data_IF_606205881146
#
_entry.id   IF_606205881146
#
_cell.length_a   1.000
_cell.length_b   1.000
_cell.length_c   1.000
_cell.angle_alpha   90.00
_cell.angle_beta   90.00
_cell.angle_gamma   90.00
#
_symmetry.space_group_name_H-M   'P 1'
#
loop_
_entity.id
_entity.type
_entity.pdbx_description
1 polymer ?
#
# COMPACT_ATOMS: atom_id res chain seq x y z
N UNK A 1 -38.02 -26.97 -14.79
CA UNK A 1 -37.28 -25.98 -15.12
C UNK A 1 -37.29 -25.76 -16.74
N UNK A 2 -37.37 -24.79 -17.46
CA UNK A 2 -37.32 -24.32 -19.03
C UNK A 2 -36.37 -22.53 -18.70
N UNK A 3 -35.83 -22.79 -19.51
CA UNK A 3 -34.76 -22.17 -19.96
C UNK A 3 -34.90 -20.23 -20.01
N UNK A 4 -34.45 -19.76 -18.78
CA UNK A 4 -34.16 -18.81 -18.88
C UNK A 4 -33.06 -18.18 -19.76
N UNK A 5 -33.14 -17.51 -21.07
CA UNK A 5 -32.04 -17.19 -22.03
C UNK A 5 -31.61 -15.83 -21.85
N UNK A 6 -30.48 -15.56 -22.00
CA UNK A 6 -29.82 -14.78 -21.32
C UNK A 6 -30.67 -13.27 -22.38
N UNK A 7 -31.27 -13.41 -23.51
CA UNK A 7 -31.97 -12.87 -24.02
C UNK A 7 -33.19 -12.23 -23.34
N UNK A 8 -33.97 -12.75 -22.86
CA UNK A 8 -35.08 -12.41 -21.63
C UNK A 8 -34.63 -12.00 -20.65
N UNK A 9 -33.35 -12.32 -20.24
CA UNK A 9 -32.81 -11.39 -18.78
C UNK A 9 -32.51 -9.77 -19.50
N UNK A 10 -31.77 -9.49 -20.82
CA UNK A 10 -31.81 -8.55 -21.10
C UNK A 10 -33.11 -7.82 -21.56
N UNK A 11 -33.87 -8.21 -21.94
CA UNK A 11 -35.16 -7.72 -22.58
C UNK A 11 -36.16 -7.31 -20.99
N UNK A 12 -36.08 -7.86 -19.90
CA UNK A 12 -36.24 -7.74 -18.32
C UNK A 12 -35.97 -6.66 -17.85
N UNK A 13 -34.23 -6.21 -18.48
CA UNK A 13 -34.02 -4.74 -17.79
C UNK A 13 -34.29 -3.38 -17.93
N UNK A 14 -35.07 -3.40 -19.72
CA UNK A 14 -35.57 -2.40 -20.19
C UNK A 14 -36.79 -1.76 -19.57
N UNK A 15 -37.61 -3.03 -19.09
CA UNK A 15 -38.77 -2.58 -18.29
C UNK A 15 -39.41 -2.34 -17.26
N UNK A 16 -38.18 -2.37 -16.45
CA UNK A 16 -37.77 -2.30 -14.62
C UNK A 16 -37.61 -1.25 -13.85
N UNK A 17 -37.22 -0.15 -14.68
CA UNK A 17 -36.43 1.13 -14.72
C UNK A 17 -37.74 2.02 -14.29
N UNK A 18 -38.65 1.98 -14.43
CA UNK A 18 -39.74 2.73 -13.23
C UNK A 18 -40.30 2.03 -12.76
N UNK A 19 -40.66 3.30 -11.25
CA UNK A 19 -41.33 2.91 -10.31
C UNK A 19 -40.37 1.90 -9.68
N UNK A 20 -39.67 2.61 -8.52
CA UNK A 20 -39.61 2.93 -7.51
C UNK A 20 -38.68 4.03 -6.37
N UNK A 21 -39.81 5.34 -6.12
CA UNK A 21 -39.63 6.17 -5.42
C UNK A 21 -39.75 5.84 -4.24
N UNK A 22 -39.20 6.27 -3.21
CA UNK A 22 -39.53 6.19 -1.58
C UNK A 22 -39.00 4.74 -0.76
N UNK A 23 -37.81 4.80 -0.21
CA UNK A 23 -38.17 5.07 1.31
C UNK A 23 -36.07 4.91 1.59
N UNK A 24 -36.08 6.42 2.40
CA UNK A 24 -34.78 6.37 2.96
C UNK A 24 -34.82 5.35 4.45
N UNK A 25 -33.97 4.77 4.39
CA UNK A 25 -33.83 3.97 5.26
C UNK A 25 -32.59 4.03 6.11
N UNK A 26 -32.05 4.83 7.56
CA UNK A 26 -30.88 4.74 7.90
C UNK A 26 -30.30 3.80 8.44
N UNK A 27 -29.30 3.24 8.19
CA UNK A 27 -28.70 2.44 8.88
C UNK A 27 -26.98 2.91 9.49
N UNK A 28 -26.59 2.59 10.15
CA UNK A 28 -25.84 2.93 11.52
C UNK A 28 -24.35 4.08 11.20
N UNK A 29 -24.51 5.17 12.03
CA UNK A 29 -23.91 6.34 12.44
C UNK A 29 -22.24 5.86 11.53
N UNK A 30 -22.27 6.68 10.64
CA UNK A 30 -21.37 6.99 10.04
C UNK A 30 -20.57 7.75 10.68
N UNK A 31 -19.61 6.79 11.45
CA UNK A 31 -18.39 7.99 12.35
C UNK A 31 -18.40 9.00 11.31
N UNK A 32 -18.29 10.92 12.21
CA UNK A 32 -19.03 11.70 11.53
C UNK A 32 -17.41 11.75 10.77
N UNK A 33 -17.56 11.97 9.55
CA UNK A 33 -16.41 12.99 8.40
C UNK A 33 -15.66 14.07 9.25
N UNK A 34 -14.57 13.51 9.11
CA UNK A 34 -13.32 14.34 10.00
C UNK A 34 -13.21 15.32 8.39
N UNK A 35 -13.98 16.56 8.63
CA UNK A 35 -14.25 17.13 7.65
C UNK A 35 -14.10 18.46 8.35
N UNK A 36 -12.74 18.96 8.78
CA UNK A 36 -11.87 20.01 8.66
C UNK A 36 -10.45 19.95 9.12
N UNK A 37 -10.22 18.55 8.04
CA UNK A 37 -8.42 18.83 7.89
C UNK A 37 -7.72 18.15 7.06
N UNK A 38 -6.47 18.56 6.72
CA UNK A 38 -5.99 17.78 5.67
C UNK A 38 -6.39 16.22 5.26
N UNK A 39 -7.00 15.43 4.71
CA UNK A 39 -7.33 14.01 4.44
C UNK A 39 -5.58 13.32 4.25
N UNK A 40 -5.42 12.38 4.93
CA UNK A 40 -4.07 11.55 5.07
C UNK A 40 -4.26 10.37 4.36
N UNK A 41 -3.58 9.95 3.84
CA UNK A 41 -3.24 9.00 3.09
C UNK A 41 -1.95 7.93 2.89
N UNK A 42 -1.72 6.41 3.67
CA UNK A 42 -0.82 5.80 3.59
C UNK A 42 -0.74 5.00 2.55
N UNK A 43 1.04 5.13 1.80
CA UNK A 43 1.13 4.30 1.24
C UNK A 43 2.14 3.09 1.78
N UNK A 44 1.79 1.87 2.26
CA UNK A 44 2.62 1.21 2.29
C UNK A 44 3.13 0.27 1.74
N UNK A 45 4.22 0.07 1.10
CA UNK A 45 4.88 -0.82 0.19
C UNK A 45 6.03 -1.39 0.94
N UNK A 46 5.75 -3.09 0.73
CA UNK A 46 6.34 -4.08 0.88
C UNK A 46 7.28 -5.03 0.00
N UNK A 47 8.39 -5.06 0.44
CA UNK A 47 9.49 -5.63 -0.23
C UNK A 47 9.82 -6.63 0.09
N UNK A 48 9.24 -8.53 -0.53
CA UNK A 48 9.09 -9.25 0.01
C UNK A 48 10.77 -10.36 0.05
N UNK A 49 11.15 -11.00 1.13
CA UNK A 49 12.68 -11.30 1.13
C UNK A 49 13.41 -10.34 1.74
N UNK A 50 13.31 -9.62 2.04
CA UNK A 50 13.71 -8.54 3.38
C UNK A 50 14.78 -7.65 2.72
N UNK A 51 14.39 -6.48 3.25
CA UNK A 51 14.79 -4.78 3.28
C UNK A 51 16.20 -4.44 3.83
N UNK A 52 17.48 -4.31 3.77
CA UNK A 52 18.18 -4.20 4.00
C UNK A 52 18.36 -2.64 5.00
N UNK A 53 18.76 -2.86 6.10
CA UNK A 53 18.60 -1.96 7.48
C UNK A 53 19.34 -0.72 7.01
N UNK A 54 20.70 -0.68 5.55
CA UNK A 54 21.33 0.10 5.53
C UNK A 54 20.73 1.11 4.24
N UNK A 55 19.23 0.42 3.43
CA UNK A 55 18.09 1.32 3.07
C UNK A 55 17.18 1.70 3.80
N UNK A 56 17.30 1.18 4.94
CA UNK A 56 15.93 1.68 6.10
C UNK A 56 16.07 2.80 6.66
N UNK A 57 18.03 3.11 6.63
CA UNK A 57 17.76 4.66 7.03
C UNK A 57 19.17 4.50 8.50
N UNK A 58 19.82 3.14 8.49
CA UNK A 58 20.67 2.34 9.20
C UNK A 58 21.88 2.24 8.51
N UNK A 59 22.85 2.83 8.28
CA UNK A 59 23.99 2.30 7.19
C UNK A 59 25.11 2.16 8.01
N UNK A 60 25.28 3.58 8.66
CA UNK A 60 26.69 3.58 9.62
C UNK A 60 27.03 2.47 10.21
N UNK A 61 26.24 2.12 11.11
CA UNK A 61 26.77 0.76 11.78
C UNK A 61 27.67 -0.46 11.17
N UNK A 62 26.87 -0.07 9.48
CA UNK A 62 27.47 -1.20 8.86
C UNK A 62 29.10 -0.98 8.19
N UNK A 63 29.77 0.36 7.98
CA UNK A 63 30.97 0.82 7.91
C UNK A 63 31.85 -0.56 8.64
N UNK A 64 32.00 -0.31 9.94
CA UNK A 64 33.08 -0.92 10.70
C UNK A 64 32.66 -2.49 10.18
N UNK A 65 33.72 -3.03 9.63
CA UNK A 65 34.15 -4.14 8.99
C UNK A 65 33.48 -4.89 8.08
N UNK A 66 33.11 -2.94 6.98
CA UNK A 66 33.14 -3.33 5.68
C UNK A 66 31.55 -4.26 5.20
N UNK A 67 30.77 -4.13 6.21
CA UNK A 67 29.83 -5.11 5.88
C UNK A 67 28.56 -5.12 4.90
N UNK A 68 28.03 -6.10 3.99
CA UNK A 68 27.47 -5.61 2.86
C UNK A 68 28.28 -4.96 2.08
N UNK A 69 29.55 -4.37 1.98
CA UNK A 69 30.36 -3.95 0.97
C UNK A 69 29.79 -2.27 1.63
N UNK A 70 29.64 -1.70 2.58
CA UNK A 70 29.16 -1.03 3.02
C UNK A 70 30.67 0.24 3.89
N UNK A 71 30.78 1.62 3.07
CA UNK A 71 31.90 2.07 3.17
C UNK A 71 31.71 3.38 3.82
N UNK A 72 32.55 4.45 3.93
CA UNK A 72 32.25 5.60 4.73
C UNK A 72 32.23 6.75 3.01
N UNK A 73 32.72 6.08 2.20
CA UNK A 73 32.54 6.84 0.71
C UNK A 73 30.87 6.54 -0.01
N UNK A 74 30.46 4.88 0.42
CA UNK A 74 28.91 5.00 -0.47
C UNK A 74 27.80 4.78 0.52
N UNK A 75 28.05 5.30 1.74
CA UNK A 75 26.50 5.86 2.37
C UNK A 75 26.52 7.51 2.70
N UNK A 76 25.69 7.98 2.89
CA UNK A 76 25.00 9.03 3.43
C UNK A 76 24.38 9.59 4.64
N UNK A 77 25.23 10.75 5.34
CA UNK A 77 24.19 11.12 6.70
C UNK A 77 23.16 11.90 5.95
N UNK A 78 21.56 11.54 6.36
CA UNK A 78 20.57 12.45 5.87
C UNK A 78 20.19 13.47 7.16
N UNK A 79 20.52 12.86 7.99
CA UNK A 79 20.27 13.85 9.36
C UNK A 79 19.56 13.06 10.25
N UNK A 80 19.80 13.47 11.78
CA UNK A 80 19.21 12.97 12.95
C UNK A 80 19.30 11.61 13.05
N UNK A 81 20.75 11.39 13.00
CA UNK A 81 21.21 9.89 13.00
C UNK A 81 20.48 9.17 11.76
N UNK A 82 20.06 9.68 10.76
CA UNK A 82 19.48 8.42 9.37
C UNK A 82 21.04 8.36 8.79
N UNK A 83 21.19 7.51 8.57
CA UNK A 83 22.42 7.35 7.08
C UNK A 83 21.58 6.33 6.36
N UNK A 84 22.14 6.51 4.89
CA UNK A 84 21.50 5.48 4.17
C UNK A 84 22.66 5.17 3.10
N UNK A 85 22.36 4.23 1.92
CA UNK A 85 23.07 4.20 1.03
C UNK A 85 22.77 5.54 0.06
N UNK A 86 24.06 5.61 -0.25
CA UNK A 86 24.48 6.98 -0.91
C UNK A 86 23.49 7.12 -2.41
N UNK A 87 23.96 6.13 -3.60
CA UNK A 87 23.50 5.74 -4.58
C UNK A 87 22.17 5.53 -4.62
N UNK A 88 21.53 5.20 -3.24
CA UNK A 88 20.15 4.69 -3.76
C UNK A 88 18.76 5.83 -3.51
N UNK A 89 18.66 5.49 -2.21
CA UNK A 89 18.02 6.07 -1.15
C UNK A 89 18.53 7.56 -0.49
N UNK A 90 19.87 7.82 -0.84
CA UNK A 90 20.15 9.11 -0.55
C UNK A 90 20.16 10.04 -1.66
N UNK A 91 19.63 9.55 -2.82
CA UNK A 91 19.15 10.03 -4.28
C UNK A 91 17.81 10.60 -4.07
N UNK A 92 17.11 10.18 -2.73
CA UNK A 92 14.97 10.75 -2.77
C UNK A 92 15.51 12.28 -3.16
N UNK A 93 13.71 12.93 -3.41
CA UNK A 93 14.04 13.85 -3.04
C UNK A 93 14.10 14.92 -1.50
N UNK A 94 14.59 15.88 -1.59
CA UNK A 94 15.11 16.50 -0.57
C UNK A 94 13.92 16.60 0.61
N UNK A 95 12.87 16.70 0.52
CA UNK A 95 11.69 16.86 0.84
C UNK A 95 11.66 15.48 1.50
N UNK A 96 11.58 14.86 0.96
CA UNK A 96 11.64 13.35 1.25
C UNK A 96 12.49 13.13 2.33
N UNK A 97 13.74 13.31 2.28
CA UNK A 97 14.90 13.45 3.04
C UNK A 97 15.15 14.09 3.98
N UNK A 98 14.50 15.22 4.19
CA UNK A 98 13.96 16.35 5.68
C UNK A 98 12.82 15.72 6.13
N UNK A 99 12.01 14.79 5.71
CA UNK A 99 10.88 14.43 5.99
C UNK A 99 11.04 12.10 6.46
N UNK A 100 11.88 12.00 6.65
CA UNK A 100 12.36 10.81 6.91
C UNK A 100 12.72 10.59 8.06
N UNK A 101 11.85 9.26 8.82
CA UNK A 101 11.76 8.85 10.13
C UNK A 101 12.50 7.09 9.98
N UNK A 102 13.02 6.65 10.08
CA UNK A 102 13.28 5.09 10.21
C UNK A 102 13.43 4.54 11.66
N UNK A 103 12.02 3.00 11.21
CA UNK A 103 11.72 3.01 12.54
C UNK A 103 12.10 1.00 12.85
N UNK A 104 13.17 0.98 14.05
CA UNK A 104 13.35 -0.62 13.76
C UNK A 104 12.04 -1.30 14.22
N UNK A 105 11.93 -2.31 13.97
CA UNK A 105 10.69 -3.25 14.59
C UNK A 105 10.90 -4.59 14.84
N UNK A 106 10.96 -4.96 15.96
CA UNK A 106 11.18 -6.68 16.33
C UNK A 106 9.69 -7.29 15.95
N UNK A 107 9.39 -8.28 15.02
CA UNK A 107 8.06 -8.97 14.77
C UNK A 107 8.42 -10.21 15.25
N UNK A 108 9.83 -10.58 15.50
CA UNK A 108 10.59 -12.36 16.02
C UNK A 108 9.94 -13.24 14.75
N UNK A 109 9.87 -12.92 13.32
CA UNK A 109 9.99 -13.82 12.49
C UNK A 109 10.92 -13.61 11.07
N UNK A 110 12.28 -14.28 11.79
CA UNK A 110 13.35 -14.52 10.03
C UNK A 110 12.68 -15.51 9.66
N UNK A 111 11.25 -15.30 8.56
CA UNK A 111 10.77 -16.74 7.83
C UNK A 111 10.20 -15.56 6.54
N UNK A 112 10.53 -16.06 5.47
CA UNK A 112 9.49 -15.57 4.29
C UNK A 112 9.94 -17.03 3.74
N UNK A 113 8.54 -17.48 2.46
CA UNK A 113 8.80 -18.31 2.40
C UNK A 113 7.69 -17.66 0.59
N UNK A 114 8.04 -17.67 -0.57
CA UNK A 114 6.59 -18.05 -1.32
C UNK A 114 6.93 -19.13 -2.22
N UNK A 115 5.54 -19.90 -2.22
CA UNK A 115 4.21 -19.26 -2.00
C UNK A 115 3.57 -19.42 -0.61
N UNK A 116 4.07 -19.61 0.91
CA UNK A 116 3.81 -20.69 1.97
C UNK A 116 3.64 -18.64 2.85
N UNK A 117 3.93 -17.08 2.29
CA UNK A 117 3.35 -16.36 2.72
C UNK A 117 1.98 -16.36 2.75
N UNK A 118 1.86 -17.25 2.37
CA UNK A 118 0.17 -17.23 2.11
C UNK A 118 -0.52 -17.46 3.63
N UNK A 119 0.21 -18.56 4.77
CA UNK A 119 0.21 -18.76 5.56
C UNK A 119 0.91 -18.38 6.79
N UNK A 120 2.33 -17.85 6.50
CA UNK A 120 2.70 -17.40 7.68
C UNK A 120 3.72 -15.83 7.23
N UNK A 121 5.24 -15.89 8.15
CA UNK A 121 6.31 -15.17 7.47
C UNK A 121 6.24 -13.72 7.90
N UNK A 122 7.13 -13.06 7.69
CA UNK A 122 7.24 -11.02 8.10
C UNK A 122 6.23 -10.47 7.63
N UNK A 123 5.54 -10.60 6.09
CA UNK A 123 4.56 -10.09 5.93
C UNK A 123 3.55 -10.34 6.42
N UNK A 124 3.27 -11.05 7.14
CA UNK A 124 1.64 -11.58 7.56
C UNK A 124 1.97 -10.94 9.24
N UNK A 125 3.26 -11.18 9.95
CA UNK A 125 3.65 -10.02 11.19
C UNK A 125 3.56 -8.61 10.91
N UNK A 126 3.81 -8.53 9.54
CA UNK A 126 3.62 -6.49 10.07
C UNK A 126 1.91 -6.26 9.39
N UNK A 127 1.53 -7.19 8.81
CA UNK A 127 0.16 -6.77 7.83
C UNK A 127 -0.96 -7.35 8.43
N UNK A 128 -0.58 -8.39 9.70
CA UNK A 128 -1.79 -8.87 10.45
C UNK A 128 -2.10 -8.93 11.84
N UNK A 129 -2.91 -8.64 12.10
CA UNK A 129 -3.15 -8.98 14.11
C UNK A 129 -4.12 -10.03 13.98
N UNK A 130 -3.99 -11.03 14.36
CA UNK A 130 -5.23 -12.43 14.58
C UNK A 130 -5.59 -12.35 13.10
N UNK A 131 -6.72 -12.70 13.07
CA UNK A 131 -8.07 -12.24 12.07
C UNK A 131 -7.98 -11.21 11.15
N UNK A 132 -7.49 -9.74 11.68
CA UNK A 132 -7.88 -8.41 11.71
C UNK A 132 -6.42 -7.91 10.60
N UNK A 133 -6.79 -7.23 9.58
CA UNK A 133 -5.37 -6.81 9.09
C UNK A 133 -4.72 -5.33 9.37
N UNK A 134 -3.85 -5.23 9.73
CA UNK A 134 -3.99 -3.40 10.34
C UNK A 134 -3.89 -2.12 8.84
N UNK A 135 -4.05 -2.84 7.83
CA UNK A 135 -4.48 -2.23 6.45
C UNK A 135 -6.09 -1.78 6.62
N UNK A 136 -6.42 -2.78 6.85
CA UNK A 136 -8.13 -2.65 6.92
C UNK A 136 -8.66 -1.70 8.27
N UNK A 137 -7.83 -1.88 9.17
CA UNK A 137 -8.31 -1.51 10.88
C UNK A 137 -7.61 -0.01 10.50
N UNK A 138 -6.80 0.58 10.07
CA UNK A 138 -5.95 1.59 9.87
C UNK A 138 -7.35 2.43 8.74
N UNK A 139 -7.91 1.79 7.85
CA UNK A 139 -8.41 2.97 6.92
C UNK A 139 -9.75 2.80 7.79
N UNK A 140 -10.46 1.86 8.24
CA UNK A 140 -11.88 2.33 9.38
C UNK A 140 -11.62 2.94 10.45
N UNK A 141 -10.43 3.31 10.96
CA UNK A 141 -10.56 4.45 12.28
C UNK A 141 -9.88 5.57 11.56
N UNK A 142 -9.00 5.81 10.02
CA UNK A 142 -9.17 7.12 9.58
C UNK A 142 -10.79 7.40 9.19
N UNK A 143 -11.38 6.93 8.90
CA UNK A 143 -12.85 7.27 8.42
C UNK A 143 -12.86 7.98 7.15
N UNK A 144 -13.72 8.63 7.15
CA UNK A 144 -13.72 9.34 5.63
C UNK A 144 -14.87 8.88 4.83
N UNK A 145 -14.96 9.25 3.81
CA UNK A 145 -16.28 8.55 2.75
C UNK A 145 -15.84 8.49 1.78
N UNK A 146 -14.71 7.73 1.34
CA UNK A 146 -13.95 6.87 0.25
C UNK A 146 -14.62 5.98 0.00
N UNK A 147 -15.13 5.27 -1.24
CA UNK A 147 -15.79 3.74 -1.51
C UNK A 147 -14.89 2.82 -1.89
N UNK A 148 -13.39 3.33 -1.91
CA UNK A 148 -12.27 2.49 -1.77
C UNK A 148 -11.24 2.53 -0.96
N UNK A 149 -11.41 2.88 0.78
CA UNK A 149 -10.74 2.77 1.28
C UNK A 149 -9.48 2.26 1.89
N UNK A 150 -9.67 1.05 1.30
CA UNK A 150 -8.25 0.19 1.61
C UNK A 150 -7.73 -0.42 0.25
N UNK A 151 -6.83 0.09 -0.51
CA UNK A 151 -6.17 -0.83 -1.89
C UNK A 151 -5.61 -1.80 -1.58
N UNK A 152 -5.37 -2.56 -2.98
CA UNK A 152 -4.19 -3.35 -3.24
C UNK A 152 -3.88 -3.53 -4.69
N UNK A 153 -3.04 -3.06 -5.04
CA UNK A 153 -2.71 -3.15 -6.57
C UNK A 153 -1.70 -4.19 -7.18
N UNK A 154 -2.80 -4.73 -8.04
CA UNK A 154 -2.19 -5.58 -8.62
C UNK A 154 -2.18 -6.83 -8.61
N UNK A 155 -1.45 -7.89 -9.58
CA UNK A 155 -1.12 -9.42 -8.94
C UNK A 155 -0.74 -9.66 -7.89
N UNK A 156 -0.84 -10.48 -6.79
CA UNK A 156 -0.68 -10.66 -5.26
C UNK A 156 -1.03 -11.99 -4.97
N UNK A 157 -0.55 -13.40 -5.02
CA UNK A 157 -0.83 -14.17 -4.40
C UNK A 157 -1.14 -14.48 -2.77
N UNK A 158 -0.38 -13.91 -2.39
CA UNK A 158 -0.39 -14.22 -0.46
C UNK A 158 -1.96 -12.87 -0.25
N UNK A 159 -2.37 -12.26 -1.51
CA UNK A 159 -3.57 -11.74 -1.03
C UNK A 159 -4.80 -12.41 -0.88
N UNK A 160 -4.94 -13.59 0.13
CA UNK A 160 -6.30 -13.96 0.86
C UNK A 160 -7.01 -13.22 1.23
N UNK A 161 -8.24 -13.12 0.46
CA UNK A 161 -9.33 -12.39 0.88
C UNK A 161 -9.67 -12.50 2.35
N UNK A 162 -9.60 -11.17 3.09
CA UNK A 162 -9.72 -10.75 4.09
C UNK A 162 -10.90 -10.21 4.87
N UNK A 163 -10.97 -10.82 6.45
CA UNK A 163 -12.78 -9.55 6.86
C UNK A 163 -12.80 -8.39 6.79
N UNK A 164 -13.52 -7.99 6.08
CA UNK A 164 -13.58 -6.54 6.51
C UNK A 164 -13.29 -6.26 8.02
N UNK A 165 -12.73 -5.27 8.01
CA UNK A 165 -12.77 -4.37 9.45
C UNK A 165 -13.45 -3.22 9.76
N UNK A 166 -14.39 -3.48 10.16
CA UNK A 166 -15.45 -2.19 10.62
C UNK A 166 -16.00 -1.34 9.05
N UNK A 167 -16.39 -2.46 8.92
CA UNK A 167 -16.98 -2.25 7.20
C UNK A 167 -15.86 -2.17 6.42
N UNK A 168 -14.98 -2.26 6.69
CA UNK A 168 -14.20 -1.80 5.22
C UNK A 168 -12.95 -3.09 4.89
N UNK A 169 -13.41 -3.51 3.54
CA UNK A 169 -12.52 -4.25 3.09
C UNK A 169 -11.11 -3.44 2.18
N UNK A 170 -10.24 -4.61 1.22
CA UNK A 170 -9.09 -4.39 1.27
C UNK A 170 -9.42 -4.43 -0.49
N UNK A 171 -9.58 -3.93 -1.21
CA UNK A 171 -10.32 -4.07 -2.60
C UNK A 171 -9.03 -4.13 -3.82
N UNK A 172 -9.36 -5.11 -5.04
CA UNK A 172 -7.85 -4.98 -5.44
C UNK A 172 -8.44 -4.00 -7.19
N UNK A 173 -7.05 -3.48 -7.40
CA UNK A 173 -6.85 -2.55 -8.59
C UNK A 173 -6.12 -3.37 -9.10
N UNK A 174 -6.42 -3.84 -10.70
CA UNK A 174 -5.39 -4.62 -11.63
C UNK A 174 -5.21 -3.50 -12.72
N UNK A 175 -6.13 -2.93 -13.18
CA UNK A 175 -6.07 -2.35 -14.18
C UNK A 175 -6.61 -0.33 -14.05
N UNK A 176 -5.31 0.39 -14.46
CA UNK A 176 -5.57 2.00 -14.34
C UNK A 176 -6.44 2.76 -14.98
N UNK A 177 -6.76 2.27 -16.08
CA UNK A 177 -7.48 2.95 -17.38
C UNK A 177 -9.33 2.67 -16.72
N UNK A 178 -9.44 0.84 -16.78
CA UNK A 178 -10.71 0.86 -15.78
C UNK A 178 -11.10 1.77 -14.56
N UNK A 179 -9.94 1.40 -13.66
CA UNK A 179 -9.89 2.38 -12.04
C UNK A 179 -10.41 3.98 -12.40
N UNK A 180 -9.90 4.41 -13.63
CA UNK A 180 -9.47 6.24 -13.36
C UNK A 180 -11.43 6.17 -14.25
N UNK A 181 -12.03 5.36 -15.28
CA UNK A 181 -12.84 5.18 -15.97
C UNK A 181 -14.28 4.79 -14.46
N UNK A 182 -14.05 4.09 -13.81
CA UNK A 182 -15.18 3.56 -12.87
C UNK A 182 -15.19 4.91 -11.51
N UNK A 183 -14.27 5.37 -11.35
CA UNK A 183 -13.88 7.15 -10.77
C UNK A 183 -14.66 8.20 -11.60
N UNK A 184 -14.65 8.29 -12.50
CA UNK A 184 -15.36 9.42 -12.80
C UNK A 184 -14.12 10.00 -13.26
N UNK A 185 -13.07 9.93 -12.59
CA UNK A 185 -11.69 10.60 -13.65
C UNK A 185 -11.20 11.04 -14.25
N UNK A 186 -11.27 10.26 -15.21
CA UNK A 186 -11.30 10.69 -17.20
C UNK A 186 -11.73 11.88 -17.17
N UNK A 187 -11.17 12.56 -18.57
CA UNK A 187 -11.24 12.73 -19.28
C UNK A 187 -13.02 13.43 -19.52
N UNK A 188 -13.85 14.85 -19.40
CA UNK A 188 -15.28 14.54 -19.60
C UNK A 188 -15.23 13.62 -21.17
N UNK A 189 -16.17 12.72 -21.06
CA UNK A 189 -16.91 12.02 -21.98
C UNK A 189 -18.62 11.94 -22.04
N UNK A 190 -18.72 12.46 -23.34
CA UNK A 190 -20.08 12.62 -22.96
C UNK A 190 -20.84 11.37 -23.72
N UNK A 191 -19.94 10.34 -23.90
CA UNK A 191 -20.51 9.39 -24.04
C UNK A 191 -21.03 7.87 -22.62
N UNK A 192 -20.38 8.64 -22.30
CA UNK A 192 -19.81 8.16 -20.98
C UNK A 192 -21.36 7.89 -20.27
N UNK A 193 -22.00 6.07 -19.94
CA UNK A 193 -22.86 6.28 -19.52
C UNK A 193 -23.50 6.49 -17.46
N UNK A 194 -24.61 7.49 -17.53
CA UNK A 194 -24.82 8.64 -16.34
C UNK A 194 -24.62 7.37 -15.43
N UNK A 195 -23.61 8.11 -14.07
CA UNK A 195 -23.06 6.85 -13.17
C UNK A 195 -24.30 6.56 -12.13
N UNK A 196 -25.34 7.25 -11.87
CA UNK A 196 -25.70 7.01 -10.77
C UNK A 196 -27.02 5.79 -11.48
N UNK A 197 -27.52 5.75 -12.77
CA UNK A 197 -27.58 4.51 -13.18
C UNK A 197 -26.76 3.16 -13.60
N UNK A 198 -25.99 3.58 -13.66
CA UNK A 198 -24.57 2.29 -13.57
C UNK A 198 -24.54 1.59 -12.24
N UNK A 199 -24.86 2.42 -11.19
CA UNK A 199 -24.64 2.28 -9.87
C UNK A 199 -26.38 1.70 -9.30
N UNK A 200 -27.58 2.03 -10.21
CA UNK A 200 -28.35 1.06 -9.80
C UNK A 200 -28.42 -0.17 -10.48
N UNK A 201 -27.91 -0.48 -11.89
CA UNK A 201 -27.82 -1.13 -12.06
C UNK A 201 -26.73 -2.35 -11.60
N UNK A 202 -25.75 -2.20 -11.13
CA UNK A 202 -24.70 -2.90 -10.56
C UNK A 202 -25.88 -3.34 -9.13
N UNK A 203 -26.18 -2.19 -8.01
CA UNK A 203 -27.39 -2.89 -7.47
C UNK A 203 -28.51 -4.00 -7.74
N UNK A 204 -29.21 -3.45 -9.08
CA UNK A 204 -30.01 -4.64 -9.43
C UNK A 204 -28.95 -6.01 -9.24
N UNK A 205 -28.06 -6.22 -10.42
CA UNK A 205 -27.37 -6.98 -10.08
C UNK A 205 -26.95 -7.71 -8.73
N UNK A 206 -26.35 -7.13 -8.12
CA UNK A 206 -25.80 -7.79 -6.41
C UNK A 206 -27.33 -8.33 -6.05
N UNK A 207 -28.59 -7.68 -6.26
CA UNK A 207 -29.71 -8.17 -5.48
C UNK A 207 -30.45 -9.37 -6.25
N UNK A 208 -30.33 -9.96 -7.58
CA UNK A 208 -30.17 -11.09 -8.51
C UNK A 208 -29.51 -12.16 -7.99
N UNK A 209 -27.92 -12.00 -6.95
CA UNK A 209 -27.55 -12.85 -6.97
C UNK A 209 -26.59 -12.80 -5.57
N UNK A 210 -28.12 -12.14 -4.89
CA UNK A 210 -28.22 -12.50 -3.47
C UNK A 210 -28.19 -13.56 -2.78
N UNK A 211 -28.68 -14.23 -3.31
CA UNK A 211 -29.31 -15.76 -2.63
C UNK A 211 -28.21 -16.99 -2.28
N UNK A 212 -27.48 -16.46 -3.36
CA UNK A 212 -26.64 -17.32 -3.84
C UNK A 212 -25.06 -16.68 -3.15
N UNK A 213 -24.77 -15.51 -3.03
CA UNK A 213 -24.05 -14.51 -1.86
C UNK A 213 -24.27 -15.29 -0.48
N UNK A 214 -25.41 -14.95 -0.33
CA UNK A 214 -25.72 -15.10 1.61
C UNK A 214 -25.41 -16.68 1.89
N UNK A 215 -25.32 -17.63 0.69
CA UNK A 215 -25.53 -19.08 1.04
C UNK A 215 -24.16 -19.69 0.70
N UNK A 216 -23.31 -18.88 0.31
CA UNK A 216 -21.73 -18.93 0.30
C UNK A 216 -20.98 -17.73 0.72
N UNK A 217 -21.23 -16.96 1.71
CA UNK A 217 -20.63 -16.05 2.23
C UNK A 217 -19.15 -16.11 2.61
N UNK A 218 -18.52 -17.41 2.57
CA UNK A 218 -17.11 -17.49 2.50
C UNK A 218 -16.42 -16.97 1.50
N UNK A 219 -16.85 -17.95 1.02
CA UNK A 219 -16.30 -18.07 -0.79
C UNK A 219 -16.27 -17.07 -1.76
N UNK A 220 -17.82 -16.35 -1.58
CA UNK A 220 -18.33 -15.48 -2.30
C UNK A 220 -17.99 -14.00 -1.99
N UNK A 221 -17.04 -13.82 -0.21
CA UNK A 221 -17.40 -12.39 -0.15
C UNK A 221 -16.66 -11.48 -0.72
N UNK A 222 -15.62 -11.64 -1.39
CA UNK A 222 -14.26 -10.87 -2.61
C UNK A 222 -15.66 -10.33 -3.94
N UNK A 223 -16.67 -11.30 -3.90
CA UNK A 223 -17.60 -10.89 -4.72
C UNK A 223 -18.38 -9.86 -4.29
N UNK A 224 -19.18 -10.38 -2.71
CA UNK A 224 -19.91 -8.79 -2.05
C UNK A 224 -19.27 -7.87 -2.09
N UNK A 225 -18.25 -7.86 -1.49
CA UNK A 225 -17.24 -6.57 -1.23
C UNK A 225 -17.33 -6.14 -2.23
N UNK A 226 -16.76 -6.59 -3.98
CA UNK A 226 -16.83 -5.78 -4.79
C UNK A 226 -18.31 -5.22 -5.86
N UNK A 227 -19.45 -5.68 -5.12
CA UNK A 227 -20.40 -5.14 -5.46
C UNK A 227 -20.95 -3.67 -4.75
N UNK A 228 -20.83 -3.90 -3.36
CA UNK A 228 -20.34 -2.97 -2.70
C UNK A 228 -19.66 -1.40 -3.11
N UNK A 229 -18.50 -2.12 -3.24
CA UNK A 229 -17.68 -0.96 -3.62
C UNK A 229 -17.80 -0.67 -4.89
N UNK A 230 -18.05 -1.43 -6.12
CA UNK A 230 -18.72 -0.75 -6.83
C UNK A 230 -19.84 0.72 -7.37
N UNK A 231 -21.20 0.06 -6.22
CA UNK A 231 -22.17 0.82 -5.97
C UNK A 231 -22.10 1.62 -5.52
N UNK A 232 -20.67 2.27 -4.15
CA UNK A 232 -20.43 3.26 -3.62
C UNK A 232 -19.37 4.05 -4.58
N UNK A 233 -18.67 3.49 -5.58
CA UNK A 233 -18.01 4.18 -6.17
C UNK A 233 -19.10 5.14 -7.16
N UNK A 234 -20.11 4.21 -7.83
CA UNK A 234 -20.74 5.07 -8.78
C UNK A 234 -21.55 6.35 -8.33
N UNK A 235 -21.87 6.18 -7.09
CA UNK A 235 -22.87 7.02 -6.23
C UNK A 235 -22.25 8.29 -6.32
N UNK A 236 -20.66 8.35 -5.67
CA UNK A 236 -19.80 9.59 -5.28
C UNK A 236 -19.60 10.25 -6.59
N UNK A 237 -19.64 11.82 -6.12
CA UNK A 237 -19.33 12.64 -6.96
C UNK A 237 -17.91 12.78 -7.33
N UNK A 238 -18.09 12.98 -9.26
CA UNK A 238 -16.72 12.94 -10.28
C UNK A 238 -15.79 13.78 -9.44
N UNK A 239 -14.51 13.14 -9.25
CA UNK A 239 -13.37 13.77 -8.81
C UNK A 239 -13.03 14.99 -9.33
N UNK A 240 -11.55 15.38 -9.15
CA UNK A 240 -11.35 16.35 -9.96
C UNK A 240 -10.22 15.24 -11.13
N UNK A 241 -10.28 15.51 -12.18
CA UNK A 241 -9.62 14.67 -13.48
C UNK A 241 -8.24 14.15 -12.97
N UNK A 242 -7.85 13.46 -13.36
CA UNK A 242 -6.89 12.16 -13.53
C UNK A 242 -6.81 11.95 -14.65
N UNK A 243 -5.80 12.03 -15.71
CA UNK A 243 -5.71 11.43 -17.10
C UNK A 243 -4.84 10.38 -17.03
N UNK A 244 -5.02 9.53 -17.45
CA UNK A 244 -4.17 7.86 -17.60
C UNK A 244 -3.01 8.53 -18.38
N UNK A 245 -2.97 9.62 -19.58
CA UNK A 245 -1.98 9.79 -20.14
C UNK A 245 -1.38 10.66 -19.47
N UNK A 246 -1.24 11.35 -18.35
CA UNK A 246 -0.97 12.09 -17.58
C UNK A 246 0.57 10.81 -16.26
N UNK A 247 -0.40 9.99 -16.11
CA UNK A 247 -0.17 9.17 -14.99
C UNK A 247 1.01 8.17 -15.96
N UNK A 248 0.63 7.94 -17.05
CA UNK A 248 1.53 6.85 -17.99
C UNK A 248 2.50 7.66 -18.15
N UNK A 249 3.19 9.06 -18.45
CA UNK A 249 4.11 9.79 -18.65
C UNK A 249 4.97 9.86 -17.34
N UNK A 250 4.30 10.22 -16.21
CA UNK A 250 5.05 10.44 -15.10
C UNK A 250 6.01 9.34 -14.49
N UNK A 251 4.97 8.07 -14.90
CA UNK A 251 5.72 6.68 -14.67
C UNK A 251 6.14 5.88 -15.50
N UNK A 252 6.47 6.45 -16.82
CA UNK A 252 7.04 5.76 -18.14
C UNK A 252 6.19 4.48 -18.08
N UNK A 253 4.66 4.36 -18.10
CA UNK A 253 3.95 3.06 -18.64
C UNK A 253 3.79 2.89 -19.98
N UNK A 254 4.63 3.58 -21.08
CA UNK A 254 4.19 3.49 -22.22
C UNK A 254 3.19 3.07 -22.92
N UNK A 255 1.56 3.78 -22.14
CA UNK A 255 0.62 3.84 -22.84
C UNK A 255 -0.29 2.12 -21.90
N UNK A 256 0.54 1.15 -21.36
CA UNK A 256 0.26 0.29 -20.51
C UNK A 256 -0.47 0.72 -19.22
N UNK A 257 -1.84 0.45 -19.17
CA UNK A 257 -3.20 -0.18 -18.30
C UNK A 257 -3.11 -0.65 -17.00
N UNK A 258 -2.25 -2.15 -17.54
CA UNK A 258 -2.37 -3.15 -16.63
C UNK A 258 -1.62 -2.64 -15.08
N UNK A 259 -1.71 -2.80 -13.83
CA UNK A 259 -1.44 -3.01 -12.39
C UNK A 259 -0.30 -4.26 -12.56
N UNK A 260 0.91 -4.22 -13.15
CA UNK A 260 1.75 -5.35 -13.22
C UNK A 260 3.07 -5.34 -12.39
N UNK A 261 3.34 -4.25 -12.54
CA UNK A 261 4.88 -3.80 -11.65
C UNK A 261 4.80 -3.03 -11.32
N UNK A 262 6.24 -2.85 -10.63
CA UNK A 262 6.51 -1.34 -9.64
C UNK A 262 6.04 -0.21 -9.81
N UNK A 263 6.24 0.24 -10.90
CA UNK A 263 6.04 1.57 -11.78
C UNK A 263 4.44 1.86 -11.98
N UNK A 264 3.60 0.50 -12.12
CA UNK A 264 2.73 0.79 -12.51
C UNK A 264 1.78 0.74 -11.01
N UNK A 265 2.23 -0.20 -10.29
CA UNK A 265 1.70 0.44 -8.83
C UNK A 265 1.81 1.65 -8.27
N UNK A 266 2.94 2.29 -8.11
CA UNK A 266 3.22 3.53 -7.56
C UNK A 266 2.05 4.49 -8.51
N UNK A 267 2.05 4.54 -9.83
CA UNK A 267 1.17 4.86 -10.46
C UNK A 267 -0.56 5.01 -10.45
N UNK A 268 -0.83 3.61 -9.75
CA UNK A 268 -2.46 3.20 -9.10
C UNK A 268 -2.39 3.68 -7.76
N UNK A 269 -1.39 3.82 -6.88
CA UNK A 269 -1.74 4.77 -5.55
C UNK A 269 -1.55 6.27 -6.11
N UNK A 270 -1.17 6.68 -6.76
CA UNK A 270 -1.38 8.08 -7.04
C UNK A 270 -2.69 8.62 -7.20
N UNK A 271 -3.15 7.77 -8.53
CA UNK A 271 -4.72 7.46 -8.87
C UNK A 271 -5.47 7.69 -7.50
N UNK A 272 -5.65 6.26 -6.66
CA UNK A 272 -6.18 6.35 -5.94
C UNK A 272 -6.17 7.20 -5.00
N UNK A 273 -5.17 7.96 -4.69
CA UNK A 273 -4.95 8.79 -3.74
C UNK A 273 -5.65 10.26 -4.40
N UNK A 274 -4.83 10.83 -5.35
CA UNK A 274 -5.91 11.96 -6.23
C UNK A 274 -7.68 11.75 -6.40
N UNK A 275 -8.16 10.42 -7.13
CA UNK A 275 -9.36 10.21 -7.65
C UNK A 275 -10.16 9.68 -6.40
N UNK A 276 -9.64 8.41 -5.97
CA UNK A 276 -10.80 7.86 -5.14
C UNK A 276 -10.63 8.23 -3.54
N UNK A 277 -9.43 9.25 -3.11
CA UNK A 277 -9.29 9.53 -1.63
C UNK A 277 -8.90 8.34 -0.96
N UNK A 278 -8.34 7.23 -1.28
CA UNK A 278 -8.16 6.21 -0.51
C UNK A 278 -7.14 6.51 0.19
N UNK A 279 -7.86 6.03 1.98
CA UNK A 279 -6.95 6.05 3.36
C UNK A 279 -5.81 5.14 3.04
N UNK A 280 -5.76 3.99 2.88
CA UNK A 280 -4.74 2.97 2.70
C UNK A 280 -4.70 2.37 1.75
N UNK A 281 -3.17 2.65 0.77
CA UNK A 281 -2.70 1.74 -0.31
C UNK A 281 -1.39 0.65 -0.13
N UNK A 282 -2.05 -0.45 -0.44
CA UNK A 282 -0.70 -1.49 -0.58
C UNK A 282 0.11 -1.55 -1.96
N UNK A 283 1.11 -1.42 -2.09
CA UNK A 283 1.97 -1.92 -2.96
C UNK A 283 2.92 -3.05 -2.63
N UNK A 284 3.19 -3.79 -3.20
CA UNK A 284 3.86 -4.87 -3.11
C UNK A 284 5.34 -5.21 -4.64
N UNK A 285 6.10 -5.36 -4.12
CA UNK A 285 7.43 -5.34 -5.17
C UNK A 285 7.47 -6.71 -5.32
N UNK A 286 6.81 -7.95 -6.06
CA UNK A 286 6.84 -9.07 -6.22
C UNK A 286 7.87 -9.66 -7.32
N UNK A 287 8.68 -8.68 -8.11
CA UNK A 287 9.04 -8.98 -9.25
C UNK A 287 10.26 -10.56 -9.37
N UNK A 288 9.91 -11.29 -10.36
CA UNK A 288 10.79 -12.55 -10.61
C UNK A 288 11.59 -13.58 -9.30
N UNK A 289 12.28 -12.59 -8.51
CA UNK A 289 13.29 -13.47 -8.06
C UNK A 289 13.09 -12.37 -6.42
N UNK A 290 12.20 -11.76 -6.40
CA UNK A 290 11.74 -10.94 -5.13
C UNK A 290 12.85 -10.18 -4.51
N UNK A 291 12.69 -9.36 -3.27
CA UNK A 291 14.05 -9.23 -2.46
C UNK A 291 14.54 -10.19 -1.57
N UNK A 292 14.58 -11.24 -1.67
CA UNK A 292 15.11 -12.26 -1.56
C UNK A 292 16.76 -12.76 -2.12
N UNK A 293 17.63 -12.11 -1.69
CA UNK A 293 18.90 -11.72 -1.74
C UNK A 293 20.06 -12.66 -0.83
N UNK A 294 19.74 -14.23 -1.24
CA UNK A 294 21.01 -15.08 0.07
C UNK A 294 22.22 -15.36 -0.66
N UNK A 295 22.61 -14.41 -1.69
CA UNK A 295 24.23 -14.75 -2.30
C UNK A 295 25.18 -14.33 -1.13
N UNK A 296 26.14 -15.17 -1.22
CA UNK A 296 27.00 -14.91 -0.45
C UNK A 296 28.05 -15.15 -1.27
N UNK A 297 29.38 -14.46 -1.40
CA UNK A 297 30.60 -14.69 -1.74
C UNK A 297 32.02 -14.22 -0.74
N UNK A 298 32.68 -15.33 -0.64
CA UNK A 298 33.84 -14.85 0.25
C UNK A 298 33.59 -14.96 1.65
N UNK A 299 32.42 -15.58 2.01
CA UNK A 299 32.16 -15.61 3.05
C UNK A 299 31.01 -14.04 4.10
N UNK A 300 30.96 -13.03 2.84
CA UNK A 300 30.19 -12.15 2.76
C UNK A 300 28.95 -12.14 2.37
N UNK A 301 28.07 -11.62 3.18
CA UNK A 301 26.71 -11.26 1.98
C UNK A 301 26.58 -10.22 0.77
N UNK A 302 25.89 -10.65 -0.09
CA UNK A 302 25.94 -9.64 -1.40
C UNK A 302 24.31 -9.26 -1.23
N UNK A 303 23.42 -9.15 -0.12
CA UNK A 303 22.22 -8.58 -0.38
C UNK A 303 22.24 -7.15 -0.79
N UNK A 304 23.36 -6.40 -0.38
CA UNK A 304 22.97 -5.43 -0.61
C UNK A 304 23.51 -4.86 -2.09
N UNK A 305 24.53 -5.70 -2.71
CA UNK A 305 24.77 -5.14 -4.14
C UNK A 305 23.56 -5.34 -4.51
N UNK A 306 22.36 -7.11 -5.15
CA UNK A 306 21.77 -7.31 -5.37
C UNK A 306 20.75 -5.95 -5.08
N UNK A 307 20.27 -5.76 -3.83
CA UNK A 307 19.36 -4.76 -3.43
C UNK A 307 19.58 -3.73 -4.50
N UNK A 308 21.00 -3.04 -4.49
CA UNK A 308 21.26 -1.79 -4.98
C UNK A 308 21.22 -1.84 -6.52
N UNK A 309 21.16 -3.25 -7.18
CA UNK A 309 20.93 -3.72 -8.64
C UNK A 309 19.37 -3.22 -9.07
N UNK A 310 18.95 -3.91 -7.95
CA UNK A 310 17.16 -3.95 -8.20
C UNK A 310 16.63 -2.35 -7.94
N UNK A 311 17.00 -2.16 -7.14
CA UNK A 311 16.66 0.05 -6.88
C UNK A 311 16.99 0.35 -8.16
N UNK A 312 18.39 0.05 -8.89
CA UNK A 312 19.24 1.08 -10.01
C UNK A 312 18.45 0.58 -11.60
N UNK A 313 18.14 -0.76 -11.61
CA UNK A 313 17.77 -1.23 -12.78
C UNK A 313 19.00 -1.68 -13.31
N UNK A 314 19.71 -2.61 -12.92
CA UNK A 314 20.79 -2.82 -12.90
C UNK A 314 21.20 -4.43 -13.90
N UNK A 315 21.98 -4.66 -14.57
CA UNK A 315 21.66 -6.28 -14.83
C UNK A 315 20.56 -6.63 -15.49
N UNK A 316 19.74 -7.73 -15.09
CA UNK A 316 18.70 -8.09 -15.42
C UNK A 316 17.28 -7.74 -14.77
N UNK A 317 17.95 -6.64 -13.52
CA UNK A 317 16.73 -5.60 -13.06
C UNK A 317 15.98 -4.78 -13.33
N UNK A 318 14.65 -4.51 -13.18
CA UNK A 318 13.81 -3.21 -13.52
C UNK A 318 14.34 -2.50 -12.89
N UNK A 319 14.20 -0.86 -13.03
CA UNK A 319 14.67 0.10 -12.30
C UNK A 319 13.37 0.35 -11.48
N UNK A 320 13.63 0.65 -9.82
CA UNK A 320 12.54 0.96 -8.50
C UNK A 320 12.46 2.72 -8.73
N UNK A 321 14.21 2.95 -8.70
CA UNK A 321 14.59 4.78 -8.39
C UNK A 321 13.69 5.77 -8.65
N UNK A 322 13.61 5.24 -10.06
CA UNK A 322 12.92 6.21 -10.99
C UNK A 322 10.97 6.98 -10.91
N UNK A 323 10.41 5.55 -10.75
CA UNK A 323 9.11 5.22 -10.97
C UNK A 323 9.28 5.83 -9.03
N UNK A 324 9.63 5.60 -7.66
CA UNK A 324 9.64 6.00 -6.77
C UNK A 324 10.19 7.30 -6.38
N UNK A 325 11.23 7.90 -6.99
CA UNK A 325 11.70 9.53 -6.61
C UNK A 325 10.39 10.08 -7.58
N UNK A 326 9.79 10.19 -8.38
CA UNK A 326 8.65 10.56 -9.39
C UNK A 326 7.22 10.14 -8.40
N UNK A 327 7.22 9.21 -7.97
CA UNK A 327 6.21 9.18 -6.57
C UNK A 327 6.40 10.65 -5.41
N UNK A 328 7.34 10.12 -4.96
CA UNK A 328 8.21 11.21 -3.81
C UNK A 328 7.70 12.51 -4.06
N UNK A 329 8.22 12.80 -5.37
CA UNK A 329 8.30 14.06 -5.54
C UNK A 329 7.06 14.58 -5.60
N UNK A 330 5.92 14.23 -6.27
CA UNK A 330 4.95 14.16 -6.63
C UNK A 330 3.73 14.08 -5.57
N UNK A 331 3.76 13.34 -4.61
CA UNK A 331 2.95 12.57 -3.41
C UNK A 331 2.91 13.17 -1.75
N UNK A 332 4.38 13.43 -1.61
CA UNK A 332 5.28 13.31 -0.01
C UNK A 332 4.71 15.25 0.16
N UNK A 333 4.74 16.14 -0.98
CA UNK A 333 4.19 17.56 -0.40
C UNK A 333 3.15 18.13 -1.70
N UNK A 334 2.03 16.97 -1.59
CA UNK A 334 0.92 17.54 -2.21
C UNK A 334 0.02 18.59 -1.28
N UNK A 335 -0.52 19.96 -2.14
CA UNK A 335 -0.96 20.49 -1.72
C UNK A 335 -2.28 19.57 -1.02
N UNK A 336 -2.95 19.90 0.27
CA UNK A 336 -3.90 19.86 1.01
C UNK A 336 -4.51 18.23 1.00
N UNK A 337 -3.11 17.25 0.99
CA UNK A 337 -2.96 16.30 1.86
C UNK A 337 -1.73 15.67 2.24
N UNK A 338 -2.05 14.87 3.29
CA UNK A 338 -0.84 14.15 4.60
C UNK A 338 -0.63 13.54 3.54
N UNK A 339 0.35 12.54 2.69
CA UNK A 339 0.59 11.63 2.37
C UNK A 339 2.09 10.95 3.24
N UNK A 340 1.67 9.79 3.83
CA UNK A 340 2.72 8.97 4.28
C UNK A 340 3.06 7.86 3.68
N UNK A 341 4.73 7.48 3.40
CA UNK A 341 4.68 6.19 2.61
C UNK A 341 5.68 6.04 3.33
N UNK A 342 5.21 4.23 3.99
CA UNK A 342 5.88 3.17 4.42
C UNK A 342 6.81 2.04 3.60
N UNK A 343 8.10 2.03 3.60
CA UNK A 343 9.23 1.38 2.93
C UNK A 343 9.34 0.44 3.85
N UNK A 344 8.84 -1.07 3.90
CA UNK A 344 9.32 -1.95 4.64
C UNK A 344 9.59 -3.04 3.95
N UNK A 345 10.25 -4.42 4.57
CA UNK A 345 10.16 -5.95 3.99
C UNK A 345 9.69 -7.10 5.12
N UNK A 346 10.30 -8.28 4.77
CA UNK A 346 9.92 -9.12 5.91
C UNK A 346 10.80 -8.89 7.28
N UNK A 347 12.16 -8.85 6.55
CA UNK A 347 13.12 -8.60 7.93
C UNK A 347 14.48 -7.79 7.49
N UNK A 348 15.28 -7.60 8.09
CA UNK A 348 16.62 -6.84 7.98
C UNK A 348 17.56 -8.34 7.74
N UNK A 349 18.43 -7.73 6.41
CA UNK A 349 19.01 -9.14 6.54
C UNK A 349 20.58 -9.03 7.66
N UNK A 350 20.96 -10.46 7.87
CA UNK A 350 22.61 -10.58 8.75
C UNK A 350 23.51 -9.90 8.02
N UNK A 351 24.77 -10.08 8.33
CA UNK A 351 25.97 -9.50 7.65
C UNK A 351 26.34 -11.34 6.72
N UNK A 352 26.17 -12.26 7.44
CA UNK A 352 26.61 -13.59 6.56
C UNK A 352 25.26 -14.04 5.89
N UNK A 353 24.44 -13.28 5.91
CA UNK A 353 23.35 -13.88 4.68
C UNK A 353 21.98 -14.19 5.02
N UNK A 354 22.12 -14.33 6.34
CA UNK A 354 20.80 -15.24 7.06
C UNK A 354 19.64 -13.87 7.02
N UNK A 355 18.46 -13.84 8.31
CA UNK A 355 17.64 -13.56 8.05
C UNK A 355 17.90 -13.20 9.86
N UNK A 356 17.24 -11.74 9.54
CA UNK A 356 16.68 -10.84 11.50
C UNK A 356 15.74 -11.44 11.42
N UNK A 357 15.22 -10.58 13.06
CA UNK A 357 14.58 -11.46 13.53
C UNK A 357 13.39 -9.78 13.30
N UNK A 358 13.60 -9.13 13.17
CA UNK A 358 13.14 -7.84 12.96
C UNK A 358 13.23 -7.09 11.79
N UNK A 359 12.67 -5.59 11.36
CA UNK A 359 12.85 -4.77 10.26
C UNK A 359 13.42 -3.62 10.50
N UNK A 360 14.04 -3.16 9.60
CA UNK A 360 13.50 -0.95 9.73
C UNK A 360 13.04 -0.79 8.35
N UNK A 361 11.66 -0.12 9.27
CA UNK A 361 11.01 0.74 8.15
C UNK A 361 11.49 1.94 8.25
N UNK A 362 11.70 2.56 6.51
CA UNK A 362 11.62 3.40 6.34
C UNK A 362 10.47 4.51 5.77
N UNK A 363 10.10 5.77 6.70
CA UNK A 363 8.75 6.37 6.22
C UNK A 363 8.99 7.82 6.28
N UNK A 364 8.25 8.19 5.17
CA UNK A 364 8.26 9.73 4.78
C UNK A 364 6.54 10.15 5.02
N UNK A 365 6.45 11.66 5.25
CA UNK A 365 5.45 12.67 5.42
C UNK A 365 5.82 13.86 5.79
N UNK A 366 4.63 14.75 5.21
CA UNK A 366 4.67 16.17 6.17
C UNK A 366 5.21 16.42 7.77
N UNK A 367 4.54 15.85 8.40
CA UNK A 367 4.43 15.69 9.41
C UNK A 367 5.52 14.32 10.42
N UNK A 368 6.11 13.84 9.48
CA UNK A 368 7.41 13.31 10.41
C UNK A 368 8.53 14.05 10.25
N UNK A 369 9.30 14.00 11.50
CA UNK A 369 10.52 14.40 11.91
C UNK A 369 11.27 13.63 11.04
N UNK A 370 12.81 14.02 10.84
CA UNK A 370 14.05 13.61 10.20
C UNK A 370 14.17 12.52 11.76
N UNK A 371 14.74 11.05 11.87
CA UNK A 371 15.56 10.56 12.96
C UNK A 371 15.53 9.57 12.54
N UNK A 372 16.18 8.51 14.12
CA UNK A 372 16.02 7.34 13.73
C UNK A 372 15.12 7.07 15.30
N UNK A 373 14.29 5.73 15.27
CA UNK A 373 13.74 4.87 16.72
C UNK A 373 14.04 3.34 16.32
N UNK A 374 14.59 3.33 17.47
CA UNK A 374 15.07 1.49 18.11
C UNK A 374 15.72 0.95 16.66
N UNK A 375 16.88 1.61 16.05
CA UNK A 375 18.06 1.36 15.42
C UNK A 375 18.68 -0.33 15.72
N UNK A 376 18.87 -1.00 14.42
CA UNK A 376 19.58 -1.66 14.82
C UNK A 376 20.96 -2.40 15.13
N UNK A 377 21.81 -2.88 15.46
CA UNK A 377 23.31 -2.50 15.38
C UNK A 377 23.98 -3.38 14.15
N UNK A 378 25.17 -3.00 14.23
CA UNK A 378 26.00 -3.30 12.93
C UNK A 378 25.76 -4.52 12.50
N UNK A 379 25.79 -5.70 13.58
CA UNK A 379 24.86 -7.25 13.34
C UNK A 379 23.76 -7.24 12.77
N UNK A 380 22.80 -6.32 12.19
CA UNK A 380 21.76 -6.40 12.18
C UNK A 380 20.70 -7.01 13.61
N UNK A 381 21.16 -6.77 14.49
CA UNK A 381 20.12 -6.95 15.66
C UNK A 381 19.70 -5.80 16.70
N UNK A 382 18.42 -5.81 16.60
CA UNK A 382 17.40 -5.18 17.48
C UNK A 382 17.55 -5.44 19.11
N UNK A 383 17.72 -4.20 19.93
CA UNK A 383 17.95 -4.65 21.45
C UNK A 383 16.38 -5.19 21.69
N UNK A 384 16.40 -6.13 22.89
CA UNK A 384 15.31 -6.55 23.72
C UNK A 384 14.39 -5.45 24.02
N UNK A 385 14.84 -4.52 23.95
CA UNK A 385 13.46 -3.13 24.13
C UNK A 385 12.88 -2.57 22.82
N UNK A 386 13.59 -2.68 22.30
CA UNK A 386 12.75 -2.79 20.49
C UNK A 386 11.22 -3.04 20.64
N UNK A 387 10.42 -2.36 20.00
CA UNK A 387 8.95 -2.61 20.01
C UNK A 387 8.76 -3.71 18.99
N UNK A 388 7.49 -4.11 19.25
CA UNK A 388 6.61 -4.95 18.39
C UNK A 388 5.77 -4.21 17.22
N UNK A 389 5.18 -4.96 16.17
CA UNK A 389 4.61 -4.56 15.56
C UNK A 389 3.77 -3.11 15.25
N UNK A 390 2.88 -3.32 16.58
CA UNK A 390 1.55 -2.61 16.90
C UNK A 390 1.99 -1.10 17.29
N UNK A 391 3.24 -1.24 17.68
CA UNK A 391 4.31 0.26 17.77
C UNK A 391 4.50 1.10 15.88
N UNK A 392 4.84 -0.23 15.10
CA UNK A 392 5.09 0.65 14.10
C UNK A 392 3.78 1.30 13.60
N UNK A 393 3.03 0.62 14.12
CA UNK A 393 1.34 0.94 13.44
C UNK A 393 0.70 2.38 13.82
N UNK A 394 1.04 2.35 15.35
CA UNK A 394 1.00 3.54 16.23
C UNK A 394 1.25 4.79 15.76
N UNK A 395 3.08 4.71 15.28
CA UNK A 395 3.43 5.56 15.12
C UNK A 395 3.29 5.96 13.05
N UNK A 396 3.23 4.69 12.52
CA UNK A 396 2.19 4.83 11.35
C UNK A 396 0.60 6.04 11.40
N UNK A 397 0.19 5.62 12.36
CA UNK A 397 -1.42 6.06 12.52
C UNK A 397 -1.15 7.89 12.81
N UNK A 398 0.14 7.86 13.98
CA UNK A 398 0.43 9.23 14.45
C UNK A 398 0.97 9.93 13.41
N UNK A 399 1.63 9.82 12.84
CA UNK A 399 2.23 10.16 11.12
C UNK A 399 1.31 10.85 10.32
N UNK A 400 -0.21 9.63 10.09
CA UNK A 400 -0.97 9.85 9.67
C UNK A 400 -2.40 11.01 10.31
N UNK A 401 -1.45 11.55 11.73
CA UNK A 401 -2.55 12.49 12.69
C UNK A 401 -4.01 11.49 12.60
N UNK A 402 -4.03 10.59 13.08
CA UNK A 402 -5.24 9.68 13.25
C UNK A 402 -5.40 9.05 14.58
N UNK A 403 -6.61 10.19 15.36
CA UNK A 403 -7.21 10.34 16.43
C UNK A 403 -7.28 9.03 17.08
N UNK A 404 -6.88 9.01 18.35
CA UNK A 404 -7.98 7.68 19.27
C UNK A 404 -6.66 6.89 19.57
N UNK A 405 -4.96 7.16 18.95
CA UNK A 405 -4.14 5.63 18.72
C UNK A 405 -4.35 4.67 18.89
N UNK A 406 -5.19 3.81 17.72
CA UNK A 406 -5.63 2.57 17.71
C UNK A 406 -5.09 1.53 17.63
N UNK A 407 -3.70 1.86 17.48
CA UNK A 407 -3.02 0.54 18.21
C UNK A 407 -1.87 0.66 19.19
N UNK A 408 -2.29 1.82 19.81
CA UNK A 408 -1.84 1.65 21.10
C UNK A 408 -0.94 2.79 21.36
N UNK A 409 -0.13 2.83 22.19
CA UNK A 409 0.80 4.67 22.47
C UNK A 409 1.92 4.33 21.46
N UNK A 410 1.98 5.51 20.84
CA UNK A 410 3.00 6.03 19.80
C UNK A 410 4.52 5.60 20.54
N UNK A 411 5.50 4.80 20.61
CA UNK A 411 6.69 5.04 21.40
C UNK A 411 7.81 6.35 20.32
N UNK A 412 7.57 6.22 19.32
CA UNK A 412 8.47 6.74 18.42
C UNK A 412 8.32 8.72 18.71
N UNK A 413 9.58 9.48 18.75
CA UNK A 413 9.30 10.89 19.59
C UNK A 413 9.73 11.47 17.77
N UNK A 414 8.94 11.05 16.86
CA UNK A 414 9.56 11.80 15.39
C UNK A 414 8.54 11.90 14.73
N UNK A 415 7.18 11.71 15.26
CA UNK A 415 5.80 12.09 14.96
C UNK A 415 4.79 13.06 15.55
#
# INVERSE_FOLDING_TARGET
MKNLSRRGLLKGFAGAAGLMAGSRLGGPLLRNAWAAGEPSHLVFIYLPGGFNAALGGVAAPFVTGNKFGLTSTNIMTVGNGVTTDKATMGTLPAFAQQHWFSVGTRHGVSSHTTPDNSNGGGERALTRKGTTSYLTRLASVMGGDSALKAVHLGDYPAYRTQPATGGVSLQRISDLGTAIKALGAGAADPNAPDRAIAGDGVAAAQAISKQQIDANAESLLSVNEAYEASIATFRKPAPKPVTFSEISTAYGLGGATGVTGFASQLAGAEVMIRAAGSNVVSVFDSGFVGWDFHQVSGGVSQNMLFSRNRLLGAGSFDDRMTPLKAFMSRMLNLPDRNVVVAITGDFVRVPNGDHGDGVMTAVFGKYVKQGVSFACDGNSRFSGATPGVDALWAGLAAALKVPGNPFGANPHALV
#
